data_IF_385090176104
#
_entry.id   IF_385090176104
#
_cell.length_a   1.000
_cell.length_b   1.000
_cell.length_c   1.000
_cell.angle_alpha   90.00
_cell.angle_beta   90.00
_cell.angle_gamma   90.00
#
_symmetry.space_group_name_H-M   'P 1'
#
loop_
_entity.id
_entity.type
_entity.pdbx_description
1 polymer ?
#
# COMPACT_ATOMS: atom_id res chain seq x y z
N UNK A 1 6.87 -3.69 -10.31
CA UNK A 1 6.59 -2.46 -9.78
C UNK A 1 5.15 -2.54 -9.16
N UNK A 2 4.90 -2.08 -8.20
CA UNK A 2 3.35 -2.24 -6.96
C UNK A 2 2.87 -0.88 -6.99
N UNK A 3 2.05 -0.47 -7.62
CA UNK A 3 1.43 1.03 -7.73
C UNK A 3 0.15 1.51 -6.25
N UNK A 4 0.67 2.16 -5.62
CA UNK A 4 -0.63 2.12 -4.28
C UNK A 4 -1.02 3.73 -5.16
N UNK A 5 -1.68 4.21 -5.23
CA UNK A 5 -2.58 5.73 -5.93
C UNK A 5 -2.41 6.43 -4.70
N UNK A 6 -2.78 8.02 -4.89
CA UNK A 6 -2.77 8.93 -3.72
C UNK A 6 -3.75 9.19 -3.46
N UNK A 7 -4.25 10.56 -3.30
CA UNK A 7 -5.65 11.12 -3.52
C UNK A 7 -6.46 11.41 -1.56
N UNK A 8 -5.37 11.57 -0.93
CA UNK A 8 -5.86 11.93 0.64
C UNK A 8 -6.37 10.48 1.40
N UNK A 9 -6.22 9.26 0.87
CA UNK A 9 -7.14 8.61 1.34
C UNK A 9 -8.43 8.86 1.35
N UNK A 10 -9.11 9.27 0.46
CA UNK A 10 -10.56 10.05 0.16
C UNK A 10 -10.92 9.40 -0.81
N UNK A 11 -10.14 10.16 -1.97
CA UNK A 11 -10.28 9.68 -3.76
C UNK A 11 -9.52 9.05 -3.96
N UNK A 12 -9.30 8.89 -5.63
CA UNK A 12 -9.00 8.06 -6.61
C UNK A 12 -9.02 6.79 -7.01
N UNK A 13 -8.98 5.66 -7.77
CA UNK A 13 -8.80 4.71 -8.33
C UNK A 13 -7.83 4.56 -9.39
N UNK A 14 -7.96 3.08 -9.70
CA UNK A 14 -6.44 2.45 -10.83
C UNK A 14 -6.94 3.32 -12.13
N UNK A 15 -8.07 3.80 -12.25
CA UNK A 15 -8.45 4.52 -13.60
C UNK A 15 -8.34 5.95 -13.60
N UNK A 16 -7.20 6.59 -12.53
CA UNK A 16 -6.78 7.63 -12.45
C UNK A 16 -5.77 8.19 -13.86
N UNK A 17 -6.28 9.01 -14.44
CA UNK A 17 -5.42 9.63 -15.42
C UNK A 17 -3.84 9.54 -15.53
N UNK A 18 -3.38 9.86 -14.08
CA UNK A 18 -2.04 9.84 -13.66
C UNK A 18 -1.42 8.68 -13.14
N UNK A 19 -1.83 7.23 -13.47
CA UNK A 19 -1.57 6.32 -13.37
C UNK A 19 -1.76 5.33 -14.93
N UNK A 20 -0.50 5.57 -15.81
CA UNK A 20 -0.05 4.93 -17.02
C UNK A 20 1.12 3.86 -16.56
N UNK A 21 0.69 2.33 -16.81
CA UNK A 21 1.61 2.14 -16.46
C UNK A 21 2.65 1.71 -17.98
N UNK A 22 2.36 2.52 -18.69
CA UNK A 22 2.48 1.67 -20.31
C UNK A 22 4.11 2.54 -20.32
N UNK A 23 4.34 3.69 -20.10
CA UNK A 23 6.13 4.33 -20.06
C UNK A 23 7.02 2.95 -19.04
N UNK A 24 6.52 2.72 -17.88
CA UNK A 24 7.60 1.86 -16.76
C UNK A 24 7.10 0.18 -17.65
N UNK A 25 6.57 -0.20 -18.74
CA UNK A 25 6.13 -1.11 -18.82
C UNK A 25 7.50 -1.62 -20.16
N UNK A 26 7.78 -0.29 -20.71
CA UNK A 26 8.86 -0.55 -21.40
C UNK A 26 9.95 -0.95 -21.04
N UNK A 27 10.61 -0.77 -19.68
CA UNK A 27 11.70 -1.22 -19.39
C UNK A 27 11.69 -2.32 -18.69
N UNK A 28 11.28 -3.73 -19.02
CA UNK A 28 11.14 -4.93 -18.89
C UNK A 28 10.36 -5.48 -17.56
N UNK A 29 9.11 -4.36 -17.10
CA UNK A 29 8.91 -4.28 -15.97
C UNK A 29 7.32 -4.61 -15.60
N UNK A 30 6.86 -5.39 -15.08
CA UNK A 30 5.26 -5.85 -14.76
C UNK A 30 4.81 -5.22 -14.02
N UNK A 31 4.13 -3.86 -14.43
CA UNK A 31 3.66 -2.47 -13.78
C UNK A 31 2.07 -3.20 -12.79
N UNK A 32 1.72 -2.90 -11.62
CA UNK A 32 0.11 -3.96 -10.84
C UNK A 32 -0.29 -2.70 -10.08
N UNK A 33 -1.36 -2.41 -10.44
CA UNK A 33 -2.36 -1.31 -9.90
C UNK A 33 -3.43 -2.18 -8.93
N UNK A 34 -3.60 -1.40 -8.16
CA UNK A 34 -4.66 -1.82 -7.18
C UNK A 34 -5.42 -1.13 -6.35
N UNK A 35 -7.13 -1.33 -6.02
CA UNK A 35 -7.84 -0.75 -5.42
C UNK A 35 -7.39 -0.63 -3.52
N UNK A 36 -7.96 0.24 -3.08
CA UNK A 36 -8.45 -0.06 -1.99
C UNK A 36 -9.47 0.74 -0.98
N UNK A 37 -10.03 0.47 -0.18
CA UNK A 37 -10.71 1.02 0.48
C UNK A 37 -10.72 2.77 0.85
N UNK A 38 -11.62 3.81 0.92
CA UNK A 38 -11.24 4.87 1.05
C UNK A 38 -12.30 5.73 1.75
N UNK A 39 -11.99 6.64 2.54
CA UNK A 39 -12.99 7.71 3.50
C UNK A 39 -12.93 6.80 4.77
N UNK A 40 -14.29 6.80 5.18
CA UNK A 40 -14.73 5.81 6.02
C UNK A 40 -14.47 4.38 6.30
N UNK A 41 -15.00 4.20 4.72
CA UNK A 41 -14.67 2.62 4.83
C UNK A 41 -12.92 2.40 4.53
N UNK A 42 -12.57 2.71 4.52
CA UNK A 42 -10.75 2.02 4.49
C UNK A 42 -10.35 2.66 6.23
N UNK A 43 -10.56 3.74 6.68
CA UNK A 43 -10.10 4.90 7.82
C UNK A 43 -10.87 4.95 9.11
N UNK A 44 -11.77 4.61 9.04
CA UNK A 44 -12.65 4.32 10.09
C UNK A 44 -12.44 3.88 11.58
N UNK A 45 -12.09 4.41 12.32
CA UNK A 45 -11.11 4.18 13.92
C UNK A 45 -12.61 4.26 15.21
N UNK A 46 -12.90 2.88 15.16
CA UNK A 46 -13.84 2.97 16.27
C UNK A 46 -13.27 2.81 17.55
N UNK A 47 -12.14 2.49 17.78
CA UNK A 47 -11.11 1.38 18.77
C UNK A 47 -11.83 0.55 19.78
N UNK A 48 -12.79 -0.48 19.40
CA UNK A 48 -12.68 -1.62 19.40
C UNK A 48 -12.14 -2.66 18.49
N UNK A 49 -12.37 -3.90 18.94
CA UNK A 49 -11.92 -5.19 17.98
C UNK A 49 -12.99 -5.01 16.84
N UNK A 50 -14.08 -4.41 16.31
CA UNK A 50 -14.61 -4.63 15.46
C UNK A 50 -14.45 -3.19 14.21
N UNK A 51 -13.89 -1.84 15.26
CA UNK A 51 -13.54 -1.32 14.12
C UNK A 51 -11.87 -1.00 14.08
N UNK A 52 -11.35 -1.94 14.15
CA UNK A 52 -9.63 -1.61 14.00
C UNK A 52 -9.14 -0.54 13.45
N UNK A 53 -9.35 0.26 12.41
CA UNK A 53 -9.01 0.93 11.73
C UNK A 53 -8.01 0.41 11.09
N UNK A 54 -7.27 0.88 10.31
CA UNK A 54 -6.62 0.66 9.03
C UNK A 54 -7.21 0.02 7.75
N UNK A 55 -7.77 -0.40 7.31
CA UNK A 55 -8.69 -1.15 6.43
C UNK A 55 -7.93 -1.09 5.44
N UNK A 56 -8.03 -0.01 4.95
CA UNK A 56 -7.67 0.54 3.56
C UNK A 56 -5.79 -0.02 3.49
N UNK A 57 -5.28 -0.10 4.49
CA UNK A 57 -4.00 -0.61 4.52
C UNK A 57 -3.99 -2.25 4.50
N UNK A 58 -4.82 -3.10 5.02
CA UNK A 58 -5.18 -3.96 5.26
C UNK A 58 -5.67 -4.40 3.72
N UNK A 59 -6.37 -3.98 2.98
CA UNK A 59 -6.32 -4.61 1.24
C UNK A 59 -5.38 -4.17 0.56
N UNK A 60 -4.48 -2.97 0.85
CA UNK A 60 -3.09 -2.54 0.21
C UNK A 60 -2.26 -4.35 0.98
N UNK A 61 -2.02 -4.60 1.56
CA UNK A 61 -1.52 -5.72 2.23
C UNK A 61 -1.99 -7.26 1.38
N UNK A 62 -3.28 -7.28 1.49
CA UNK A 62 -4.15 -8.39 0.98
C UNK A 62 -3.48 -8.67 -0.96
N UNK A 63 -3.38 -7.35 -1.40
CA UNK A 63 -3.44 -7.20 -3.14
C UNK A 63 -1.60 -7.36 -2.70
N UNK A 64 -1.08 -7.03 -2.06
CA UNK A 64 0.91 -7.17 -1.96
C UNK A 64 1.12 -8.71 -1.87
N UNK A 65 0.41 -9.77 -1.05
CA UNK A 65 0.41 -10.99 -0.59
C UNK A 65 -0.20 -11.45 -2.27
N UNK A 66 -1.17 -11.18 -2.77
CA UNK A 66 -1.68 -11.95 -3.86
C UNK A 66 -0.86 -12.00 -5.05
N UNK A 67 0.08 -10.45 -5.21
CA UNK A 67 0.87 -9.59 -6.14
C UNK A 67 1.82 -10.76 -6.00
N UNK A 68 2.65 -11.01 -4.82
CA UNK A 68 3.79 -11.86 -4.51
C UNK A 68 3.45 -13.66 -4.87
N UNK A 69 2.19 -13.75 -4.41
CA UNK A 69 1.82 -15.25 -4.75
C UNK A 69 1.51 -15.89 -6.44
N UNK A 70 1.08 -14.73 -7.31
CA UNK A 70 1.07 -15.09 -8.65
C UNK A 70 1.66 -14.11 -9.10
N UNK A 71 2.72 -13.06 -9.37
CA UNK A 71 3.22 -12.07 -10.29
C UNK A 71 4.13 -12.92 -11.27
N UNK A 72 4.57 -14.31 -11.31
CA UNK A 72 5.52 -14.99 -12.00
C UNK A 72 5.01 -15.80 -13.20
N UNK A 73 3.25 -15.95 -13.18
CA UNK A 73 2.21 -16.05 -14.04
C UNK A 73 2.64 -14.71 -15.16
N UNK A 74 2.68 -13.50 -14.75
CA UNK A 74 2.67 -12.74 -15.42
C UNK A 74 4.40 -12.19 -15.99
N UNK A 75 4.90 -12.85 -15.85
CA UNK A 75 6.28 -12.90 -16.15
C UNK A 75 6.96 -11.76 -14.83
N UNK A 76 6.55 -11.44 -13.85
CA UNK A 76 7.54 -10.68 -12.81
C UNK A 76 7.93 -11.59 -12.20
N UNK A 77 8.92 -10.93 -10.92
CA UNK A 77 9.87 -12.14 -9.89
C UNK A 77 9.60 -11.40 -8.49
N UNK A 78 8.93 -12.17 -8.24
CA UNK A 78 8.19 -12.02 -6.68
C UNK A 78 9.21 -12.02 -5.83
N UNK A 79 11.04 -11.59 -6.07
CA UNK A 79 11.83 -11.56 -5.04
C UNK A 79 11.81 -9.74 -5.34
N UNK A 80 11.73 -9.65 -6.64
CA UNK A 80 11.95 -8.39 -6.95
C UNK A 80 10.87 -6.37 -7.04
N UNK A 81 9.93 -7.16 -6.44
CA UNK A 81 9.01 -6.15 -6.08
C UNK A 81 9.28 -4.83 -5.51
N UNK A 82 8.96 -3.96 -5.99
CA UNK A 82 9.23 -2.45 -5.64
C UNK A 82 7.61 -1.81 -5.29
N UNK A 83 7.55 -1.39 -4.33
CA UNK A 83 6.30 -0.65 -3.88
C UNK A 83 6.85 0.88 -4.62
N UNK A 84 5.82 1.14 -4.82
CA UNK A 84 5.33 3.14 -5.31
C UNK A 84 4.50 3.50 -4.96
N UNK A 85 4.42 5.19 -4.92
CA UNK A 85 3.30 5.70 -4.11
C UNK A 85 3.72 7.11 -3.66
N UNK A 86 2.37 8.13 -4.55
CA UNK A 86 2.35 9.44 -4.37
C UNK A 86 1.51 10.06 -3.68
N UNK A 87 1.63 11.24 -2.72
CA UNK A 87 1.15 11.90 -1.42
C UNK A 87 0.27 10.40 -0.28
N UNK A 88 -0.67 10.21 -0.83
CA UNK A 88 -1.07 9.30 -0.01
C UNK A 88 -0.80 8.21 -0.22
N UNK A 89 -0.69 7.95 -1.39
CA UNK A 89 0.13 6.30 -1.43
C UNK A 89 1.68 6.33 -1.29
N UNK A 90 1.96 7.38 -1.24
CA UNK A 90 3.84 7.58 -0.23
C UNK A 90 3.30 7.27 1.29
N UNK A 91 2.18 7.47 1.49
CA UNK A 91 1.96 7.16 3.07
C UNK A 91 1.67 5.64 3.22
N UNK A 92 0.99 5.31 2.18
CA UNK A 92 0.88 3.70 2.47
C UNK A 92 2.13 3.09 2.47
N UNK A 93 2.78 3.27 1.67
CA UNK A 93 4.48 2.75 0.78
C UNK A 93 5.45 2.89 2.44
N UNK A 94 5.19 4.04 3.03
CA UNK A 94 5.76 4.07 4.53
C UNK A 94 5.59 3.26 5.54
N UNK A 95 3.69 3.12 5.60
CA UNK A 95 3.08 1.98 6.75
C UNK A 95 3.63 0.47 6.25
N UNK A 96 3.89 0.11 5.14
CA UNK A 96 4.55 -1.21 5.07
C UNK A 96 5.42 -1.54 5.20
N UNK A 97 6.62 0.18 4.56
CA UNK A 97 8.13 -0.26 5.58
C UNK A 97 7.89 -0.40 6.58
N UNK A 98 7.01 0.05 7.63
CA UNK A 98 7.23 -0.03 8.69
C UNK A 98 6.32 -1.05 9.55
N UNK A 99 5.39 -1.70 8.67
CA UNK A 99 4.77 -3.01 9.17
C UNK A 99 5.56 -4.58 8.92
N UNK A 100 5.60 -4.85 10.34
CA UNK A 100 5.98 -6.62 10.17
C UNK A 100 5.41 -7.34 9.34
N UNK A 101 3.69 -7.05 9.17
CA UNK A 101 3.06 -8.06 8.43
C UNK A 101 3.47 -7.40 7.19
N UNK A 102 4.14 -6.84 6.58
CA UNK A 102 4.28 -6.69 4.93
C UNK A 102 5.81 -6.92 4.90
N UNK A 103 7.03 -7.56 5.99
CA UNK A 103 8.20 -7.69 6.21
C UNK A 103 8.62 -8.66 4.69
N UNK A 104 9.41 -8.90 4.30
CA UNK A 104 9.76 -9.75 3.11
C UNK A 104 8.76 -9.80 2.18
N UNK A 105 7.78 -9.05 2.04
CA UNK A 105 7.09 -8.94 0.99
C UNK A 105 6.89 -7.93 -0.31
N UNK A 106 8.34 -7.40 -0.73
CA UNK A 106 8.35 -6.17 -0.99
C UNK A 106 10.42 -6.52 -0.88
N UNK A 107 11.17 -5.59 -2.01
CA UNK A 107 12.75 -5.59 -1.73
C UNK A 107 12.98 -4.23 -1.85
N UNK A 108 12.18 -3.55 -2.71
CA UNK A 108 12.61 -1.86 -2.79
C UNK A 108 11.07 -0.87 -2.35
N UNK A 109 11.26 0.36 -1.82
CA UNK A 109 10.27 1.22 -1.51
C UNK A 109 10.69 2.80 -2.41
N UNK A 110 9.77 3.45 -3.07
CA UNK A 110 10.01 4.62 -3.59
C UNK A 110 8.90 5.39 -2.81
N UNK A 111 8.98 6.57 -2.53
CA UNK A 111 7.59 7.76 -1.82
C UNK A 111 8.07 8.88 -2.38
N UNK A 112 7.05 8.76 -2.92
CA UNK A 112 6.92 10.37 -3.98
C UNK A 112 5.93 11.40 -3.12
N UNK A 113 6.60 12.35 -2.48
CA UNK A 113 5.81 13.52 -2.35
C UNK A 113 4.95 12.91 -0.57
N UNK A 114 5.09 12.20 0.42
CA UNK A 114 4.99 12.23 1.13
C UNK A 114 5.58 10.75 1.97
N UNK A 115 5.53 10.61 3.59
CA UNK A 115 5.92 9.83 4.58
C UNK A 115 4.96 10.07 5.35
N UNK A 116 4.97 8.62 6.20
CA UNK A 116 3.67 9.03 7.63
C UNK A 116 4.23 9.86 8.64
N UNK A 117 5.10 10.37 8.38
CA UNK A 117 6.02 11.13 9.70
C UNK A 117 6.01 12.46 9.48
N UNK A 118 5.38 13.05 8.33
CA UNK A 118 5.77 14.32 7.65
C UNK A 118 3.83 14.77 8.21
N UNK A 119 2.88 14.16 8.38
CA UNK A 119 1.39 14.69 8.82
C UNK A 119 1.16 13.93 9.94
N UNK A 120 0.92 14.91 11.04
CA UNK A 120 0.39 14.34 12.58
C UNK A 120 -0.90 13.98 12.76
N UNK A 121 -1.67 13.69 11.72
CA UNK A 121 -3.03 13.20 11.55
C UNK A 121 -3.22 11.59 10.96
N UNK A 122 -1.92 11.37 10.59
CA UNK A 122 -1.65 10.01 10.10
C UNK A 122 -0.71 8.73 11.27
N UNK A 123 -0.44 9.78 11.94
CA UNK A 123 0.76 9.13 12.94
C UNK A 123 -0.87 8.20 14.55
N UNK A 124 -2.01 8.84 14.38
CA UNK A 124 -3.03 8.44 15.05
C UNK A 124 -3.37 6.86 14.53
N UNK A 125 -2.98 6.88 13.25
CA UNK A 125 -3.56 5.71 12.59
C UNK A 125 -2.40 4.50 12.83
N UNK A 126 -0.83 4.72 12.39
CA UNK A 126 0.06 4.35 12.16
C UNK A 126 0.13 3.18 14.13
N UNK A 127 -0.28 3.46 15.18
CA UNK A 127 0.44 3.07 16.28
C UNK A 127 0.05 1.58 16.53
N UNK A 128 -0.91 0.85 15.68
CA UNK A 128 -0.99 -0.58 15.76
C UNK A 128 -0.63 -1.26 14.74
N UNK A 129 -0.38 -0.60 13.28
CA UNK A 129 0.60 -1.22 12.75
C UNK A 129 1.94 -2.27 13.12
N UNK A 130 2.72 -1.40 14.07
CA UNK A 130 3.62 -2.39 14.70
C UNK A 130 3.95 -2.55 16.08
N UNK A 131 2.19 -3.06 16.13
CA UNK A 131 2.25 -3.69 17.98
C UNK A 131 1.52 -4.80 17.92
N UNK A 132 1.14 -6.03 16.48
CA UNK A 132 0.88 -6.98 16.35
C UNK A 132 1.28 -7.89 16.10
N UNK A 133 2.13 -9.10 17.48
CA UNK A 133 1.93 -10.41 16.89
C UNK A 133 0.79 -10.83 16.43
N UNK A 134 1.02 -11.95 15.99
CA UNK A 134 0.14 -12.64 15.46
C UNK A 134 -0.33 -13.66 16.63
N UNK A 135 -1.68 -13.69 17.49
CA UNK A 135 -2.47 -14.70 18.43
C UNK A 135 -2.72 -15.40 17.06
N UNK A 136 -2.13 -16.83 17.25
CA UNK A 136 -2.63 -18.14 16.57
C UNK A 136 -3.85 -18.56 17.37
#
# INVERSE_FOLDING_TARGET
MFRIYGGSLRTGSIFSPYGDGRVLSTQDTVVVFTNYRLGPFGWLYGGTEHEPGNLGLYDQLLALKWVRENIDKFGGDPNQIALFGESAGSWSVSGHVLSPLSRGLFKRAILESGTLLGNKDVRVLTKRLTRQRPTI
#
